data_IF_814358796697
#
_entry.id   IF_814358796697
#
_cell.length_a   1.000
_cell.length_b   1.000
_cell.length_c   1.000
_cell.angle_alpha   90.00
_cell.angle_beta   90.00
_cell.angle_gamma   90.00
#
_symmetry.space_group_name_H-M   'P 1'
#
loop_
_entity.id
_entity.type
_entity.pdbx_description
1 polymer ?
#
# COMPACT_ATOMS: atom_id res chain seq x y z
N UNK A 1 8.11 31.28 0.27
CA UNK A 1 9.05 30.91 -0.88
C UNK A 1 9.16 29.67 -1.12
N UNK A 2 8.39 29.21 -2.29
CA UNK A 2 8.65 27.87 -2.81
C UNK A 2 10.21 27.33 -3.09
N UNK A 3 10.64 26.23 -2.34
CA UNK A 3 11.88 25.50 -2.54
C UNK A 3 11.55 24.96 -4.21
N UNK A 4 11.97 25.27 -4.96
CA UNK A 4 11.96 24.55 -6.34
C UNK A 4 13.07 23.20 -6.10
N UNK A 5 12.56 21.76 -5.97
CA UNK A 5 13.51 20.76 -5.85
C UNK A 5 13.70 20.46 -6.45
N UNK A 6 15.11 20.51 -7.32
CA UNK A 6 15.40 19.62 -8.77
C UNK A 6 15.21 18.15 -8.85
N UNK A 7 15.49 17.46 -7.01
CA UNK A 7 15.22 16.13 -6.94
C UNK A 7 13.76 15.70 -7.59
N UNK A 8 12.59 16.53 -6.99
CA UNK A 8 11.28 16.15 -7.18
C UNK A 8 10.94 16.75 -8.93
N UNK A 9 11.72 17.70 -9.46
CA UNK A 9 11.46 17.82 -10.74
C UNK A 9 11.50 17.02 -11.68
N UNK A 10 13.07 15.90 -10.98
CA UNK A 10 13.08 14.85 -12.14
C UNK A 10 12.62 13.72 -12.21
N UNK A 11 12.02 13.50 -10.39
CA UNK A 11 11.42 12.36 -10.18
C UNK A 11 9.75 12.16 -10.99
N UNK A 12 9.09 13.75 -10.77
CA UNK A 12 8.01 13.80 -11.22
C UNK A 12 8.13 13.75 -12.92
N UNK A 13 9.55 14.41 -13.48
CA UNK A 13 9.21 14.10 -15.18
C UNK A 13 9.35 12.67 -15.77
N UNK A 14 10.00 11.81 -14.54
CA UNK A 14 10.54 10.36 -15.01
C UNK A 14 8.69 9.53 -14.93
N UNK A 15 8.00 9.92 -13.85
CA UNK A 15 7.12 9.27 -13.71
C UNK A 15 5.47 9.88 -14.60
N UNK A 16 5.77 11.05 -15.48
CA UNK A 16 5.09 11.43 -16.26
C UNK A 16 5.72 10.73 -17.45
N UNK A 17 7.32 10.67 -17.65
CA UNK A 17 7.59 10.17 -19.65
C UNK A 17 6.87 8.56 -19.27
N UNK A 18 7.01 7.99 -18.21
CA UNK A 18 6.48 6.31 -18.16
C UNK A 18 5.36 6.68 -18.10
N UNK A 19 4.61 7.10 -17.28
CA UNK A 19 2.81 6.93 -17.56
C UNK A 19 2.73 7.42 -19.32
N UNK A 20 2.96 8.75 -19.93
CA UNK A 20 2.67 8.96 -21.16
C UNK A 20 3.35 7.82 -21.89
N UNK A 21 4.58 6.83 -21.62
CA UNK A 21 4.65 5.70 -22.20
C UNK A 21 3.34 4.53 -22.72
N UNK A 22 3.23 4.27 -21.11
CA UNK A 22 1.99 2.89 -21.11
C UNK A 22 0.65 3.34 -21.72
N UNK A 23 0.03 5.04 -21.89
CA UNK A 23 -1.00 5.61 -22.82
C UNK A 23 -0.62 4.81 -23.87
N UNK A 24 0.49 5.43 -24.75
CA UNK A 24 0.61 5.89 -26.51
C UNK A 24 0.46 4.30 -26.93
N UNK A 25 1.25 3.13 -26.42
CA UNK A 25 1.55 1.86 -26.56
C UNK A 25 1.76 1.63 -28.47
N UNK A 26 2.25 2.70 -28.88
CA UNK A 26 2.92 2.76 -30.15
C UNK A 26 4.13 3.39 -29.51
N UNK A 27 5.59 2.48 -30.23
CA UNK A 27 6.67 2.71 -30.21
C UNK A 27 7.23 4.07 -31.31
N UNK A 28 7.31 4.83 -31.27
CA UNK A 28 8.11 5.77 -31.96
C UNK A 28 9.32 5.83 -32.43
N UNK A 29 9.46 5.53 -33.80
CA UNK A 29 10.54 5.28 -34.64
C UNK A 29 11.69 5.86 -34.38
N UNK A 30 12.00 6.24 -33.42
CA UNK A 30 13.56 7.13 -32.90
C UNK A 30 13.58 7.36 -31.08
N UNK A 31 12.95 7.10 -30.68
CA UNK A 31 12.34 7.30 -29.06
C UNK A 31 12.72 5.95 -28.41
N UNK A 32 13.45 5.69 -27.47
CA UNK A 32 13.81 4.63 -26.12
C UNK A 32 13.42 5.28 -25.08
N UNK A 33 11.79 5.31 -24.91
CA UNK A 33 11.72 5.84 -23.67
C UNK A 33 12.12 5.51 -22.20
N UNK A 34 12.79 4.13 -22.48
CA UNK A 34 13.58 3.57 -21.38
C UNK A 34 14.97 4.44 -21.17
N UNK A 35 15.49 4.61 -21.91
CA UNK A 35 16.32 5.44 -21.90
C UNK A 35 16.34 7.00 -21.09
N UNK A 36 15.13 7.91 -21.28
CA UNK A 36 15.06 8.71 -20.92
C UNK A 36 14.28 8.73 -19.49
N UNK A 37 13.84 7.90 -19.26
CA UNK A 37 13.56 7.73 -17.81
C UNK A 37 14.37 7.09 -16.74
N UNK A 38 14.80 6.24 -17.06
CA UNK A 38 16.16 5.83 -16.54
C UNK A 38 17.42 7.38 -16.36
N UNK A 39 17.58 7.99 -17.14
CA UNK A 39 18.14 9.04 -17.08
C UNK A 39 17.58 10.08 -16.08
N UNK A 40 16.14 10.55 -16.44
CA UNK A 40 14.99 11.11 -15.24
C UNK A 40 15.72 11.15 -13.78
N UNK A 41 15.18 9.22 -13.75
CA UNK A 41 15.58 8.61 -12.30
C UNK A 41 17.31 8.82 -11.79
N UNK A 42 18.11 8.82 -12.47
CA UNK A 42 19.43 9.05 -12.22
C UNK A 42 19.66 10.59 -11.94
N UNK A 43 19.00 11.43 -12.96
CA UNK A 43 19.14 12.38 -12.23
C UNK A 43 18.81 12.78 -10.85
N UNK A 44 17.76 12.77 -10.47
CA UNK A 44 16.68 12.30 -9.44
C UNK A 44 17.47 12.15 -8.14
N UNK A 45 17.91 10.61 -8.62
CA UNK A 45 18.41 10.11 -7.13
C UNK A 45 20.19 11.15 -6.98
N UNK A 46 20.54 11.45 -7.81
CA UNK A 46 21.70 12.15 -7.58
C UNK A 46 21.41 13.62 -7.03
N UNK A 47 20.39 14.32 -7.24
CA UNK A 47 20.08 15.34 -6.66
C UNK A 47 19.61 15.26 -5.36
N UNK A 48 18.85 13.94 -4.98
CA UNK A 48 18.33 13.55 -3.73
C UNK A 48 19.58 13.42 -2.96
N UNK A 49 20.65 12.89 -3.09
CA UNK A 49 21.97 12.41 -2.27
C UNK A 49 22.29 13.61 -1.57
N UNK A 50 22.01 15.03 -2.87
CA UNK A 50 22.75 16.16 -2.29
C UNK A 50 22.02 16.63 -1.11
N UNK A 51 20.36 16.51 -1.75
CA UNK A 51 19.43 17.33 -0.74
C UNK A 51 19.43 16.14 0.57
N UNK A 52 19.74 15.45 0.61
CA UNK A 52 20.16 14.77 1.86
C UNK A 52 21.29 15.04 3.22
N UNK A 53 22.10 15.34 1.71
CA UNK A 53 23.18 15.43 2.88
C UNK A 53 23.58 17.14 2.98
N UNK A 54 22.49 17.94 2.45
CA UNK A 54 22.37 19.68 2.77
C UNK A 54 21.94 19.66 4.02
N UNK A 55 22.76 20.42 5.40
CA UNK A 55 22.27 20.66 6.35
C UNK A 55 20.82 21.65 6.32
N UNK A 56 19.66 21.32 6.81
CA UNK A 56 18.58 21.74 7.64
C UNK A 56 17.51 21.87 6.02
N UNK A 57 17.94 20.96 5.29
CA UNK A 57 17.26 21.07 3.81
C UNK A 57 15.77 20.33 4.03
N UNK A 58 14.36 21.05 3.46
CA UNK A 58 13.09 20.91 3.99
C UNK A 58 12.98 19.09 3.50
N UNK A 59 12.16 19.03 4.25
CA UNK A 59 12.04 17.44 4.63
C UNK A 59 10.99 16.64 3.42
N UNK A 60 9.78 18.01 3.52
CA UNK A 60 8.53 17.56 2.16
C UNK A 60 9.11 17.37 1.10
N UNK A 61 10.19 17.97 0.19
CA UNK A 61 10.03 17.75 -1.12
C UNK A 61 11.30 16.39 -1.39
N UNK A 62 12.01 16.02 0.30
CA UNK A 62 12.52 14.30 0.26
C UNK A 62 11.44 13.53 -0.02
N UNK A 63 10.82 13.53 0.75
CA UNK A 63 9.16 13.11 0.78
C UNK A 63 8.90 12.82 0.01
N UNK A 64 8.40 13.72 -1.20
CA UNK A 64 7.79 13.07 -2.29
C UNK A 64 8.53 13.03 -3.29
N UNK A 65 9.93 13.13 -3.19
CA UNK A 65 10.86 12.83 -4.99
C UNK A 65 11.24 11.34 -4.12
N UNK A 66 11.26 10.62 -3.40
CA UNK A 66 11.54 9.24 -2.51
C UNK A 66 10.33 8.42 -2.78
N UNK A 67 8.77 9.63 -2.49
CA UNK A 67 7.44 8.76 -2.94
C UNK A 67 7.56 8.12 -4.61
N UNK A 68 8.00 9.58 -5.28
CA UNK A 68 7.52 9.43 -6.96
C UNK A 68 8.39 8.65 -8.02
N UNK A 69 9.65 8.49 -6.83
CA UNK A 69 10.71 7.40 -7.49
C UNK A 69 10.21 5.66 -7.31
N UNK A 70 9.70 5.57 -6.16
CA UNK A 70 9.22 4.63 -6.10
C UNK A 70 7.42 4.18 -7.32
N UNK A 71 7.23 4.77 -6.82
CA UNK A 71 5.94 4.44 -7.89
C UNK A 71 6.62 4.67 -9.82
N UNK A 72 7.43 5.48 -9.71
CA UNK A 72 8.36 5.17 -11.04
C UNK A 72 9.03 3.46 -11.36
N UNK A 73 9.29 3.12 -10.44
CA UNK A 73 9.74 1.94 -10.06
C UNK A 73 9.16 0.93 -10.20
N UNK A 74 7.51 0.73 -9.74
CA UNK A 74 6.54 -0.14 -9.53
C UNK A 74 5.69 0.17 -11.02
N UNK A 75 5.22 0.94 -11.22
CA UNK A 75 4.51 1.39 -12.27
C UNK A 75 5.58 1.26 -13.97
N UNK A 76 6.87 0.80 -13.68
CA UNK A 76 8.02 0.49 -14.72
C UNK A 76 7.50 -1.07 -15.59
N UNK A 77 6.86 -1.79 -14.81
CA UNK A 77 6.51 -3.34 -15.18
C UNK A 77 8.04 -4.01 -14.63
N UNK A 78 9.18 -3.15 -14.33
CA UNK A 78 10.47 -4.13 -14.20
C UNK A 78 10.34 -4.61 -12.42
N UNK A 79 9.59 -5.95 -13.02
CA UNK A 79 9.29 -7.15 -12.01
C UNK A 79 10.26 -7.83 -11.04
N UNK A 80 11.78 -6.95 -11.08
CA UNK A 80 12.99 -7.87 -10.68
C UNK A 80 12.18 -7.21 -9.19
N UNK A 81 13.32 -7.84 -7.94
CA UNK A 81 13.76 -7.36 -6.85
C UNK A 81 13.72 -6.13 -6.55
N UNK A 82 14.27 -4.99 -7.36
CA UNK A 82 15.10 -3.59 -7.32
C UNK A 82 13.42 -2.77 -6.56
N UNK A 83 12.44 -3.09 -7.11
CA UNK A 83 11.80 -2.02 -6.63
C UNK A 83 11.14 -2.54 -4.83
N UNK A 84 11.51 -3.45 -3.98
CA UNK A 84 12.01 -3.93 -2.94
C UNK A 84 12.98 -2.76 -2.26
N UNK A 85 14.15 -3.05 -2.93
CA UNK A 85 15.57 -2.44 -2.45
C UNK A 85 15.24 -1.12 -2.58
N UNK A 86 14.16 -0.30 -3.32
CA UNK A 86 14.36 0.94 -3.54
C UNK A 86 12.90 1.23 -2.23
N UNK A 87 11.80 0.78 -2.23
CA UNK A 87 11.07 0.79 -1.01
C UNK A 87 11.68 0.88 0.41
N UNK A 88 12.38 -0.27 0.28
CA UNK A 88 13.70 0.10 1.33
C UNK A 88 14.28 0.91 1.50
N UNK A 89 15.21 1.01 0.85
CA UNK A 89 15.75 2.38 1.03
C UNK A 89 14.55 3.82 1.03
N UNK A 90 13.50 3.65 0.91
CA UNK A 90 12.61 4.81 1.06
C UNK A 90 11.89 4.61 2.48
N UNK A 91 11.86 3.60 3.30
CA UNK A 91 11.26 3.22 4.55
C UNK A 91 12.70 3.74 5.22
N UNK A 92 13.99 3.42 4.92
CA UNK A 92 15.06 3.88 6.01
C UNK A 92 15.42 5.22 5.67
N UNK A 93 14.98 6.08 4.73
CA UNK A 93 15.37 7.70 4.70
C UNK A 93 14.37 7.99 5.38
N UNK A 94 12.74 7.06 5.20
CA UNK A 94 11.65 7.93 6.54
C UNK A 94 11.69 7.81 7.72
N UNK A 95 12.61 6.41 8.15
CA UNK A 95 12.82 5.77 9.60
C UNK A 95 13.78 7.25 9.92
N UNK A 96 14.71 7.44 9.09
CA UNK A 96 15.83 9.05 9.09
C UNK A 96 14.97 10.11 9.73
N UNK A 97 14.54 10.49 8.50
CA UNK A 97 13.55 11.64 8.52
C UNK A 97 12.91 11.63 9.72
N UNK A 98 12.05 10.71 10.30
CA UNK A 98 11.34 10.73 11.40
C UNK A 98 11.64 11.18 12.75
N UNK A 99 12.85 10.19 12.61
CA UNK A 99 13.71 10.49 13.97
C UNK A 99 14.69 11.87 14.18
N UNK A 100 15.06 12.56 12.76
CA UNK A 100 15.62 13.87 13.22
C UNK A 100 14.89 15.50 13.40
N UNK A 101 13.52 14.49 13.66
CA UNK A 101 12.81 16.18 14.04
C UNK A 101 11.48 15.68 15.01
N UNK A 102 11.08 16.61 15.82
CA UNK A 102 9.85 17.46 16.27
C UNK A 102 8.79 17.32 14.91
N UNK A 103 8.67 16.53 14.40
CA UNK A 103 7.27 16.83 12.70
C UNK A 103 6.45 17.67 13.82
N UNK A 104 5.87 18.81 13.15
CA UNK A 104 4.62 19.08 13.65
C UNK A 104 3.58 18.27 12.86
N UNK A 105 3.01 17.63 13.72
CA UNK A 105 1.82 16.87 12.72
C UNK A 105 0.69 17.30 12.51
N UNK A 106 1.18 18.43 12.17
CA UNK A 106 0.00 19.86 11.33
C UNK A 106 0.45 19.49 9.63
N UNK A 107 1.88 18.99 9.35
CA UNK A 107 2.39 18.44 8.10
C UNK A 107 1.85 17.46 7.53
N UNK A 108 0.39 17.99 6.87
CA UNK A 108 0.15 16.79 5.64
C UNK A 108 0.43 16.26 4.76
N UNK A 109 2.16 16.15 4.54
CA UNK A 109 2.48 15.44 3.80
C UNK A 109 3.18 14.58 4.31
N UNK A 110 3.67 14.28 5.48
CA UNK A 110 3.87 13.12 6.95
C UNK A 110 2.95 12.59 6.81
N UNK A 111 1.52 12.83 7.16
CA UNK A 111 0.58 11.94 7.18
C UNK A 111 0.32 11.84 5.86
N UNK A 112 0.31 11.96 4.92
CA UNK A 112 -0.19 11.12 3.44
C UNK A 112 0.99 9.93 3.14
N UNK A 113 2.20 10.41 3.78
CA UNK A 113 3.46 9.50 3.53
C UNK A 113 2.80 8.45 4.23
N UNK A 114 2.92 8.37 5.00
CA UNK A 114 2.66 7.41 6.60
C UNK A 114 1.61 6.56 6.20
N UNK A 115 0.28 7.02 5.62
CA UNK A 115 -0.40 6.06 5.29
C UNK A 115 -0.03 4.95 4.01
N UNK A 116 0.41 5.97 2.78
CA UNK A 116 1.07 5.24 1.65
C UNK A 116 2.26 3.82 2.13
N UNK A 117 3.07 4.39 2.84
CA UNK A 117 4.44 3.32 3.49
C UNK A 117 3.38 2.12 4.35
N UNK A 118 2.39 2.37 5.23
CA UNK A 118 1.89 1.38 5.71
C UNK A 118 1.08 0.84 4.74
N UNK A 119 0.26 1.10 4.11
CA UNK A 119 -0.39 0.31 3.29
C UNK A 119 0.68 -0.73 2.00
N UNK A 120 1.51 0.09 1.51
CA UNK A 120 2.33 -0.42 0.78
C UNK A 120 3.13 -1.56 1.72
N UNK A 121 3.66 -1.47 2.68
CA UNK A 121 4.60 -2.97 3.54
C UNK A 121 2.85 -3.90 3.71
N UNK A 122 1.98 -3.38 4.21
CA UNK A 122 1.14 -4.28 4.42
C UNK A 122 0.55 -5.21 3.25
N UNK A 123 0.53 -4.69 1.98
CA UNK A 123 0.35 -5.44 0.87
C UNK A 123 1.48 -6.47 0.34
N UNK A 124 2.59 -5.74 0.10
CA UNK A 124 3.57 -6.31 0.26
C UNK A 124 4.02 -7.48 1.19
N UNK A 125 3.40 -7.56 2.37
CA UNK A 125 3.56 -8.78 2.98
C UNK A 125 2.66 -10.08 2.49
N UNK A 126 1.59 -9.76 1.86
CA UNK A 126 0.86 -11.44 1.56
C UNK A 126 1.62 -11.07 0.02
N UNK A 127 2.55 -11.19 -0.69
CA UNK A 127 3.18 -11.51 -1.85
C UNK A 127 4.22 -12.45 -1.14
N UNK A 128 4.48 -13.12 -2.54
CA UNK A 128 5.39 -14.36 -2.06
C UNK A 128 6.51 -13.81 -1.99
N UNK A 129 7.41 -12.80 -2.09
CA UNK A 129 8.11 -12.34 -1.84
C UNK A 129 8.43 -11.85 -0.52
N UNK A 130 7.52 -11.86 0.57
CA UNK A 130 7.46 -11.66 1.89
C UNK A 130 7.56 -10.28 2.65
N UNK A 131 8.05 -9.97 3.75
CA UNK A 131 7.88 -8.71 3.81
C UNK A 131 9.12 -8.11 3.63
N UNK A 132 9.12 -6.29 3.74
CA UNK A 132 9.92 -5.59 3.74
C UNK A 132 11.22 -5.07 4.68
N UNK A 133 12.22 -5.31 4.63
CA UNK A 133 13.15 -5.27 5.42
C UNK A 133 12.56 -4.50 6.74
N UNK A 134 13.24 -5.03 7.88
CA UNK A 134 12.60 -4.33 9.21
C UNK A 134 12.67 -3.43 9.45
N UNK A 135 12.23 -2.55 9.12
CA UNK A 135 11.93 -0.85 8.97
C UNK A 135 10.38 -0.57 9.64
N UNK A 136 10.27 -0.04 10.96
CA UNK A 136 9.68 0.10 12.11
C UNK A 136 8.63 -1.37 12.39
N UNK A 137 8.76 -1.52 13.76
CA UNK A 137 8.35 -2.11 14.42
C UNK A 137 6.75 -1.37 14.29
N UNK A 138 5.96 -2.00 14.63
CA UNK A 138 4.40 -1.74 14.47
C UNK A 138 3.66 -0.27 15.30
N UNK A 139 4.77 -0.40 16.58
CA UNK A 139 4.31 0.63 18.05
C UNK A 139 4.55 1.92 17.79
N UNK A 140 5.73 1.84 16.71
CA UNK A 140 6.06 3.57 16.89
C UNK A 140 5.33 4.98 16.18
N UNK A 141 3.88 4.22 15.32
CA UNK A 141 3.40 4.94 14.37
C UNK A 141 1.82 4.67 14.54
N UNK A 142 1.60 4.09 15.73
CA UNK A 142 0.19 4.14 15.99
C UNK A 142 0.18 5.14 17.13
N UNK A 143 -0.52 6.60 16.57
CA UNK A 143 -0.50 7.80 17.50
C UNK A 143 -1.52 7.61 18.99
N UNK A 144 -1.14 7.78 20.04
CA UNK A 144 -2.00 7.39 21.12
C UNK A 144 -3.60 8.21 21.35
N UNK A 145 -4.07 7.59 19.98
CA UNK A 145 -5.40 8.76 20.07
C UNK A 145 -6.66 7.69 19.73
N UNK A 146 -7.72 7.93 20.93
CA UNK A 146 -9.12 7.42 20.80
C UNK A 146 -10.18 6.74 20.05
N UNK A 147 -9.64 6.87 18.85
CA UNK A 147 -9.99 6.58 17.51
C UNK A 147 -8.81 5.00 17.17
N UNK A 148 -9.01 3.87 17.51
CA UNK A 148 -8.33 2.74 16.98
C UNK A 148 -8.44 2.50 15.80
N UNK A 149 -8.91 3.10 14.92
CA UNK A 149 -9.13 2.80 13.30
C UNK A 149 -9.89 3.77 12.29
N UNK A 150 -9.81 4.41 11.33
CA UNK A 150 -10.19 4.93 10.33
C UNK A 150 -10.37 4.78 8.51
N UNK A 151 -11.10 5.18 8.35
CA UNK A 151 -11.16 4.52 6.74
C UNK A 151 -10.26 5.53 6.07
N UNK A 152 -9.26 5.02 5.71
CA UNK A 152 -8.55 5.79 4.32
C UNK A 152 -8.74 5.83 2.83
N UNK A 153 -9.22 6.95 2.25
CA UNK A 153 -9.71 7.00 1.17
C UNK A 153 -8.53 7.36 -0.06
N UNK A 154 -7.10 7.41 0.56
CA UNK A 154 -5.90 7.24 -0.09
C UNK A 154 -5.98 5.75 -0.45
N UNK A 155 -6.13 4.90 0.43
CA UNK A 155 -6.01 3.46 0.02
C UNK A 155 -7.16 2.26 -0.25
N UNK A 156 -8.08 2.97 0.05
CA UNK A 156 -9.59 2.87 -0.43
C UNK A 156 -10.24 1.57 0.41
N UNK A 157 -9.65 1.75 1.87
CA UNK A 157 -9.50 0.30 2.99
C UNK A 157 -9.31 1.12 4.47
N UNK A 158 -10.25 0.42 5.49
CA UNK A 158 -10.03 0.59 6.67
C UNK A 158 -8.32 0.45 7.28
N UNK A 159 -7.68 1.47 7.97
CA UNK A 159 -6.46 1.41 8.39
C UNK A 159 -5.90 0.06 9.36
N UNK A 160 -6.70 -0.50 10.14
CA UNK A 160 -6.63 -1.53 10.73
C UNK A 160 -6.36 -2.95 10.00
N UNK A 161 -7.16 -2.57 8.54
CA UNK A 161 -6.56 -4.06 7.91
C UNK A 161 -4.96 -4.06 7.46
N UNK A 162 -4.40 -3.08 7.56
CA UNK A 162 -3.07 -2.84 7.52
C UNK A 162 -2.38 -4.05 8.29
N UNK A 163 -2.69 -4.06 9.65
CA UNK A 163 -2.19 -4.62 10.56
C UNK A 163 -2.63 -6.24 10.39
N UNK A 164 -3.39 -6.29 10.13
CA UNK A 164 -4.56 -7.87 9.27
C UNK A 164 -3.59 -8.50 8.24
N UNK A 165 -2.92 -7.39 7.44
CA UNK A 165 -2.22 -7.82 6.27
C UNK A 165 -0.91 -8.02 6.44
N UNK A 166 -0.20 -7.74 7.67
CA UNK A 166 1.32 -7.86 7.85
C UNK A 166 1.22 -8.92 8.82
N UNK A 167 0.09 -9.41 9.58
CA UNK A 167 -0.14 -10.51 10.29
C UNK A 167 -0.13 -11.71 9.50
N UNK A 168 -1.11 -11.73 8.42
CA UNK A 168 -0.88 -12.76 7.21
C UNK A 168 0.44 -13.03 6.96
N UNK A 169 0.74 -11.96 6.38
CA UNK A 169 2.15 -12.48 5.65
C UNK A 169 3.17 -13.11 6.23
N UNK A 170 3.46 -12.68 7.86
CA UNK A 170 3.71 -13.13 8.92
C UNK A 170 4.18 -14.97 8.76
N UNK A 171 2.19 -15.76 9.00
CA UNK A 171 1.97 -16.54 8.97
C UNK A 171 2.32 -17.17 7.62
N UNK A 172 2.50 -16.55 6.65
CA UNK A 172 2.41 -17.42 5.23
C UNK A 172 4.09 -17.37 4.57
N UNK A 173 4.82 -17.23 5.53
CA UNK A 173 6.39 -17.07 5.46
C UNK A 173 7.13 -17.47 6.50
N UNK A 174 6.30 -18.22 7.32
CA UNK A 174 6.77 -19.13 8.51
C UNK A 174 7.88 -20.67 8.18
N UNK A 175 8.28 -20.14 6.79
CA UNK A 175 8.44 -22.13 6.35
C UNK A 175 10.34 -21.94 5.99
N UNK A 176 10.69 -21.18 6.62
CA UNK A 176 12.45 -21.45 6.11
C UNK A 176 13.04 -21.55 7.15
N UNK A 177 12.59 -22.11 8.63
CA UNK A 177 13.38 -22.66 9.59
C UNK A 177 13.03 -23.93 9.95
N UNK A 178 13.68 -24.96 9.81
CA UNK A 178 13.31 -26.43 10.16
C UNK A 178 13.02 -26.90 11.49
N UNK A 179 11.94 -27.48 11.32
CA UNK A 179 11.00 -28.14 13.08
C UNK A 179 10.02 -27.50 13.03
N UNK A 180 8.88 -28.15 12.01
CA UNK A 180 7.39 -27.61 12.75
C UNK A 180 7.24 -29.08 13.83
N UNK A 181 7.17 -28.32 14.89
CA UNK A 181 6.60 -28.85 16.26
C UNK A 181 5.12 -28.61 16.05
N UNK A 182 4.24 -30.03 16.93
CA UNK A 182 2.81 -29.94 16.64
C UNK A 182 2.22 -28.10 17.62
N UNK A 183 3.10 -28.22 18.18
CA UNK A 183 2.34 -27.47 19.38
C UNK A 183 2.67 -25.57 17.90
N UNK A 184 3.65 -25.54 17.44
CA UNK A 184 4.10 -24.32 16.38
C UNK A 184 2.96 -24.75 15.57
N UNK A 185 2.15 -25.79 14.69
CA UNK A 185 1.09 -25.59 13.77
C UNK A 185 0.16 -25.21 14.69
N UNK A 186 -0.17 -25.57 16.02
CA UNK A 186 -1.51 -25.14 16.85
C UNK A 186 -1.44 -24.02 16.96
N UNK A 187 -0.32 -23.09 17.45
CA UNK A 187 -0.57 -21.55 17.67
C UNK A 187 -0.44 -20.67 16.20
N UNK A 188 0.01 -21.27 15.52
CA UNK A 188 -0.12 -20.71 14.18
C UNK A 188 -1.57 -20.73 13.36
N UNK A 189 -2.40 -22.05 13.58
CA UNK A 189 -4.44 -21.94 13.56
C UNK A 189 -4.86 -21.10 14.27
N UNK A 190 -4.47 -21.56 15.66
CA UNK A 190 -5.13 -19.90 16.97
C UNK A 190 -4.96 -18.74 16.31
N UNK A 191 -3.73 -18.28 15.49
CA UNK A 191 -3.76 -17.13 15.10
C UNK A 191 -4.55 -16.64 13.84
N UNK A 192 -4.60 -18.01 12.73
CA UNK A 192 -5.29 -18.12 11.36
C UNK A 192 -6.91 -17.64 11.86
N UNK A 193 -6.97 -18.37 12.54
CA UNK A 193 -8.60 -18.22 13.75
C UNK A 193 -8.93 -16.90 14.09
N UNK A 194 -7.71 -16.47 15.13
CA UNK A 194 -8.36 -15.02 15.27
C UNK A 194 -7.88 -14.15 14.12
N UNK A 195 -6.79 -14.20 13.33
CA UNK A 195 -7.37 -12.95 12.18
C UNK A 195 -8.54 -13.00 11.43
N UNK A 196 -9.35 -14.46 11.06
CA UNK A 196 -10.11 -14.77 10.59
C UNK A 196 -11.72 -13.72 11.20
N UNK A 197 -11.61 -14.38 12.60
CA UNK A 197 -12.45 -13.11 13.06
C UNK A 197 -12.16 -11.60 13.37
N UNK A 198 -11.20 -11.50 13.70
CA UNK A 198 -10.76 -9.64 13.52
C UNK A 198 -11.50 -9.34 12.19
N UNK A 199 -11.07 -10.09 10.58
CA UNK A 199 -11.68 -9.57 9.44
C UNK A 199 -13.11 -9.66 9.06
N UNK A 200 -13.84 -10.78 9.75
CA UNK A 200 -15.31 -10.59 9.74
C UNK A 200 -16.11 -9.49 10.60
N UNK A 201 -15.36 -9.33 12.03
CA UNK A 201 -15.63 -8.34 12.51
C UNK A 201 -15.64 -7.02 11.92
N UNK A 202 -14.63 -6.75 11.34
CA UNK A 202 -14.25 -5.46 10.46
C UNK A 202 -15.83 -5.77 9.84
N UNK A 203 -15.84 -6.66 8.60
CA UNK A 203 -16.96 -6.80 7.57
C UNK A 203 -18.19 -6.13 8.16
N UNK A 204 -18.55 -6.44 9.26
CA UNK A 204 -19.67 -6.64 10.20
C UNK A 204 -19.92 -5.01 10.60
N UNK A 205 -18.95 -4.94 11.18
CA UNK A 205 -18.59 -3.34 11.98
C UNK A 205 -19.01 -2.54 10.66
N UNK A 206 -18.00 -2.72 9.78
CA UNK A 206 -17.86 -0.90 8.41
C UNK A 206 -19.55 -1.70 7.91
N UNK A 207 -20.23 -2.76 7.69
CA UNK A 207 -21.47 -3.12 6.58
C UNK A 207 -22.46 -2.40 7.82
N UNK A 208 -22.34 -2.78 9.06
CA UNK A 208 -23.74 -2.03 9.76
C UNK A 208 -23.53 -0.73 10.53
N UNK A 209 -22.65 -0.07 10.47
CA UNK A 209 -22.26 1.32 11.06
C UNK A 209 -21.72 2.14 10.38
N UNK A 210 -21.09 1.67 9.32
CA UNK A 210 -20.58 2.46 8.40
C UNK A 210 -19.20 3.18 8.15
N UNK A 211 -18.63 3.67 7.49
CA UNK A 211 -16.94 4.08 7.19
C UNK A 211 -16.57 4.96 8.40
N UNK A 212 -16.21 4.69 9.58
CA UNK A 212 -15.17 6.10 10.13
C UNK A 212 -14.39 6.54 9.14
N UNK A 213 -15.03 8.14 8.91
CA UNK A 213 -14.04 9.18 8.28
C UNK A 213 -13.46 10.08 8.97
N UNK A 214 -12.17 10.54 8.77
CA UNK A 214 -11.96 12.07 9.78
C UNK A 214 -12.34 13.24 9.60
N UNK A 215 -12.56 13.52 10.44
CA UNK A 215 -13.55 14.62 10.29
C UNK A 215 -13.24 15.82 9.44
N UNK A 216 -11.82 16.06 8.44
CA UNK A 216 -11.40 16.64 7.71
C UNK A 216 -12.72 16.40 6.34
N UNK A 217 -12.51 14.96 6.44
CA UNK A 217 -13.30 14.62 4.58
C UNK A 217 -14.93 14.64 5.00
N UNK A 218 -15.03 15.24 3.78
CA UNK A 218 -16.62 15.16 3.54
C UNK A 218 -16.83 13.95 2.42
N UNK A 219 -17.55 13.69 2.01
CA UNK A 219 -17.54 12.04 0.76
C UNK A 219 -19.38 12.74 1.48
N UNK A 220 -19.98 12.63 -0.17
CA UNK A 220 -21.41 12.85 -0.24
C UNK A 220 -21.71 11.03 -0.85
N UNK A 221 -22.92 10.95 -0.52
CA UNK A 221 -23.56 9.92 -0.02
C UNK A 221 -23.05 8.85 -1.31
N UNK A 222 -23.09 9.12 -2.46
CA UNK A 222 -22.54 8.10 -3.27
C UNK A 222 -21.54 7.78 -3.63
N UNK A 223 -20.28 8.43 -3.29
CA UNK A 223 -18.87 8.21 -2.87
C UNK A 223 -18.50 7.96 -1.73
N UNK A 224 -19.27 7.59 -0.46
CA UNK A 224 -19.30 6.92 0.66
C UNK A 224 -19.82 5.22 0.39
N UNK A 225 -20.95 5.04 -0.44
CA UNK A 225 -21.49 3.95 -0.75
C UNK A 225 -20.46 3.19 -1.53
N UNK A 226 -19.84 3.70 -2.81
CA UNK A 226 -18.28 3.43 -3.54
C UNK A 226 -17.01 2.83 -2.54
N UNK A 227 -16.84 3.75 -1.58
CA UNK A 227 -15.46 3.81 -0.54
C UNK A 227 -16.45 2.43 0.36
N UNK A 228 -17.40 2.08 0.48
CA UNK A 228 -17.84 1.44 1.74
C UNK A 228 -17.64 0.16 0.83
N UNK A 229 -17.81 -0.34 -0.48
CA UNK A 229 -17.95 -1.51 -1.26
C UNK A 229 -16.02 -1.51 -1.16
N UNK A 230 -15.51 -0.72 -1.77
CA UNK A 230 -14.03 -0.91 -1.70
C UNK A 230 -13.37 -1.51 -0.89
N UNK A 231 -13.61 -0.79 0.43
CA UNK A 231 -13.58 -1.55 1.71
C UNK A 231 -13.50 -2.55 1.90
N UNK A 232 -14.82 -3.13 1.72
CA UNK A 232 -15.51 -4.37 1.36
C UNK A 232 -14.30 -5.63 0.29
N UNK A 233 -14.50 -5.25 -1.23
CA UNK A 233 -13.47 -5.92 -1.45
C UNK A 233 -12.31 -6.15 -1.02
N UNK A 234 -11.53 -4.97 -0.29
CA UNK A 234 -10.11 -5.09 0.19
C UNK A 234 -9.96 -6.35 1.64
N UNK A 235 -11.14 -6.79 2.15
CA UNK A 235 -11.82 -7.21 3.59
C UNK A 235 -11.79 -8.62 2.92
N UNK A 236 -12.45 -9.07 2.33
CA UNK A 236 -12.65 -10.01 1.13
C UNK A 236 -11.32 -10.37 0.78
N UNK A 237 -10.62 -9.85 0.22
CA UNK A 237 -9.17 -10.21 -0.65
C UNK A 237 -8.31 -10.63 0.93
N UNK A 238 -8.11 -10.35 1.68
CA UNK A 238 -7.53 -10.26 2.99
C UNK A 238 -7.87 -11.96 3.77
N UNK A 239 -9.63 -12.19 3.75
CA UNK A 239 -10.05 -13.73 3.73
C UNK A 239 -9.36 -14.75 2.94
N UNK A 240 -9.26 -14.45 1.60
CA UNK A 240 -8.18 -15.10 0.57
C UNK A 240 -7.48 -15.30 0.54
N UNK A 241 -6.31 -14.70 0.71
CA UNK A 241 -4.74 -14.41 1.23
C UNK A 241 -4.82 -15.65 2.29
N UNK A 242 -5.67 -15.45 3.33
CA UNK A 242 -5.55 -15.99 4.88
C UNK A 242 -6.11 -18.03 4.62
N UNK A 243 -7.29 -17.64 3.77
CA UNK A 243 -7.36 -18.95 3.46
C UNK A 243 -6.57 -19.94 2.43
N UNK A 244 -6.00 -19.37 1.43
CA UNK A 244 -5.22 -20.14 0.27
C UNK A 244 -3.52 -19.94 0.88
N UNK A 245 -3.29 -18.71 0.99
CA UNK A 245 -1.84 -18.71 1.46
C UNK A 245 -1.75 -19.22 2.95
N UNK A 246 -2.46 -19.15 4.22
CA UNK A 246 -1.94 -19.29 4.90
C UNK A 246 -2.79 -20.83 5.79
N UNK A 247 -3.77 -21.46 5.07
CA UNK A 247 -4.52 -22.44 5.34
C UNK A 247 -4.42 -23.38 4.26
N UNK A 248 -4.38 -22.90 3.05
CA UNK A 248 -4.10 -24.48 1.91
C UNK A 248 -4.87 -24.53 1.41
N UNK A 249 -6.15 -23.99 1.15
CA UNK A 249 -7.79 -24.12 0.88
C UNK A 249 -7.31 -24.10 -0.58
N UNK A 250 -8.15 -25.05 -1.13
CA UNK A 250 -8.12 -25.04 -3.10
C UNK A 250 -9.04 -24.28 -3.20
N UNK A 251 -9.05 -23.20 -4.07
CA UNK A 251 -9.89 -22.26 -5.40
C UNK A 251 -10.84 -22.43 -5.21
N UNK A 252 -11.20 -23.77 -5.28
CA UNK A 252 -12.77 -23.86 -5.38
C UNK A 252 -13.22 -24.00 -4.08
N UNK A 253 -13.00 -23.95 -2.79
CA UNK A 253 -13.58 -24.55 -1.93
C UNK A 253 -14.55 -23.24 -1.51
N UNK A 254 -15.84 -23.48 -1.00
CA UNK A 254 -16.81 -22.70 -0.93
C UNK A 254 -16.59 -21.25 -0.29
N UNK A 255 -15.87 -21.72 0.67
CA UNK A 255 -14.83 -20.11 1.23
C UNK A 255 -14.47 -19.11 0.66
N UNK A 256 -13.57 -19.94 0.20
CA UNK A 256 -13.08 -18.80 -1.64
C UNK A 256 -13.35 -18.63 -2.47
N UNK A 257 -14.73 -19.27 -3.14
CA UNK A 257 -15.52 -18.92 -3.64
C UNK A 257 -16.29 -18.28 -3.28
N UNK A 258 -16.79 -17.87 -2.26
CA UNK A 258 -17.77 -17.27 -1.27
C UNK A 258 -16.81 -15.41 -0.98
N UNK A 259 -15.80 -15.79 -0.74
CA UNK A 259 -14.95 -14.44 -0.50
C UNK A 259 -14.99 -14.11 -2.89
N UNK A 260 -14.38 -14.37 -3.18
CA UNK A 260 -14.43 -14.18 -4.78
C UNK A 260 -16.01 -13.72 -5.01
N UNK A 261 -16.92 -13.73 -4.91
CA UNK A 261 -18.24 -13.22 -5.12
C UNK A 261 -18.93 -12.04 -4.80
N UNK A 262 -17.74 -12.06 -3.32
CA UNK A 262 -18.63 -10.64 -2.68
C UNK A 262 -17.40 -9.40 -2.93
N UNK A 263 -15.82 -10.16 -3.55
CA UNK A 263 -15.50 -9.04 -4.29
C UNK A 263 -16.19 -8.70 -5.48
N UNK A 264 -16.58 -9.89 -6.16
CA UNK A 264 -16.98 -8.98 -7.36
C UNK A 264 -18.00 -8.33 -7.44
N UNK A 265 -19.13 -8.84 -6.55
CA UNK A 265 -20.36 -8.26 -5.78
C UNK A 265 -20.25 -6.45 -5.56
N UNK A 266 -19.07 -6.25 -5.16
CA UNK A 266 -18.55 -4.71 -4.35
C UNK A 266 -17.53 -4.16 -5.08
N UNK A 267 -17.02 -4.90 -6.36
CA UNK A 267 -16.72 -4.16 -7.75
C UNK A 267 -17.54 -3.40 -8.45
N UNK A 268 -18.71 -4.68 -8.65
CA UNK A 268 -19.68 -4.17 -9.48
C UNK A 268 -20.59 -2.88 -9.02
N UNK A 269 -20.76 -2.67 -7.77
CA UNK A 269 -20.97 -1.76 -6.75
C UNK A 269 -20.61 -0.12 -7.25
N UNK A 270 -19.15 -0.05 -7.52
CA UNK A 270 -18.30 1.10 -8.03
C UNK A 270 -18.39 1.39 -9.53
N UNK A 271 -19.27 2.13 -9.40
CA UNK A 271 -19.37 3.23 -10.86
C UNK A 271 -18.00 3.84 -11.30
N UNK A 272 -17.65 2.99 -12.94
CA UNK A 272 -16.60 3.82 -13.25
C UNK A 272 -17.00 5.13 -13.84
N UNK A 273 -16.10 5.69 -12.96
CA UNK A 273 -16.92 7.62 -13.53
C UNK A 273 -15.37 8.69 -13.85
N UNK A 274 -15.95 9.10 -14.68
CA UNK A 274 -14.54 9.89 -15.31
C UNK A 274 -14.32 11.06 -14.48
N UNK A 275 -14.51 10.74 -12.87
CA UNK A 275 -13.74 11.82 -11.66
C UNK A 275 -13.12 10.49 -11.17
N UNK A 276 -12.22 11.12 -9.84
CA UNK A 276 -11.55 10.62 -8.98
C UNK A 276 -12.82 9.81 -8.67
N UNK A 277 -12.69 7.81 -8.95
CA UNK A 277 -13.12 6.74 -8.15
C UNK A 277 -12.31 5.57 -7.27
N UNK A 278 -13.02 5.59 -6.44
CA UNK A 278 -12.54 4.15 -5.70
C UNK A 278 -11.97 2.80 -6.81
N UNK A 279 -12.37 2.96 -8.02
CA UNK A 279 -12.13 2.01 -9.39
C UNK A 279 -10.54 1.89 -9.21
N UNK A 280 -10.11 3.21 -9.36
CA UNK A 280 -8.22 2.77 -9.40
C UNK A 280 -7.23 2.06 -8.60
N UNK A 281 -8.33 1.87 -6.65
CA UNK A 281 -8.13 1.24 -5.85
C UNK A 281 -8.32 -0.03 -5.94
N UNK A 282 -8.69 -0.86 -6.87
CA UNK A 282 -9.55 -2.05 -6.86
C UNK A 282 -8.86 -3.41 -7.31
N UNK A 283 -7.53 -2.46 -8.19
CA UNK A 283 -6.62 -3.63 -9.16
C UNK A 283 -6.00 -4.44 -8.14
N UNK A 284 -6.05 -4.44 -6.98
CA UNK A 284 -5.60 -5.80 -5.61
C UNK A 284 -6.14 -6.36 -5.79
N UNK A 285 -7.82 -6.13 -5.26
CA UNK A 285 -9.05 -6.93 -4.91
C UNK A 285 -9.42 -7.75 -6.44
N UNK A 286 -9.18 -7.48 -7.41
CA UNK A 286 -9.40 -7.81 -8.55
C UNK A 286 -8.24 -8.69 -8.77
N UNK A 287 -6.85 -8.44 -8.56
CA UNK A 287 -6.09 -9.51 -8.82
C UNK A 287 -6.16 -11.09 -8.21
N UNK A 288 -6.62 -10.61 -6.80
CA UNK A 288 -6.82 -11.29 -5.65
C UNK A 288 -8.10 -12.09 -5.78
N UNK A 289 -9.21 -11.94 -6.77
CA UNK A 289 -10.31 -12.50 -7.10
C UNK A 289 -9.67 -13.68 -8.26
N UNK A 290 -9.01 -13.17 -8.96
CA UNK A 290 -8.76 -14.07 -9.98
C UNK A 290 -9.62 -13.98 -11.82
#
# INVERSE_FOLDING_TARGET
>A
MTHQSDSLLYATMAFAALHRYTLLNELPAQFMPEDLVANLVALSMRCLRRDLETPGYPVQPLLHTIRTLCHCEIFSGRANSSWRVHVNGAGAMFAEIASRRHLDESEYSFWLWSRWFWSIQALSATTDAGKLSGLASSESFMGDGDQRYFFDTYTGYSSDLNIVLMEIGLLMHRDDVETRSQERLDIAEEKAQCLEISIKHMIHRDTEFGLVLPGHILLDPDMTLQFQASNKAYQYSSLIHLYRRVRGLPSNSPEVQGCVRAILDAVSAITPVTTLSPWILLTTPIFTAG
#
